data_IF_738901616862
#
_entry.id   IF_738901616862
#
_cell.length_a   1.000
_cell.length_b   1.000
_cell.length_c   1.000
_cell.angle_alpha   90.00
_cell.angle_beta   90.00
_cell.angle_gamma   90.00
#
_symmetry.space_group_name_H-M   'P 1'
#
loop_
_entity.id
_entity.type
_entity.pdbx_description
1 polymer ?
#
# COMPACT_ATOMS: atom_id res chain seq x y z
N UNK A 1 -8.66 -4.43 -7.06
CA UNK A 1 -7.17 -3.79 -7.26
C UNK A 1 -6.67 -4.77 -6.63
N UNK A 2 -5.82 -5.29 -6.97
CA UNK A 2 -4.53 -5.89 -5.99
C UNK A 2 -3.79 -5.20 -5.54
N UNK A 3 -3.89 -4.96 -4.16
CA UNK A 3 -2.83 -4.46 -2.98
C UNK A 3 -1.90 -5.34 -2.80
N UNK A 4 -2.28 -6.47 -2.53
CA UNK A 4 -1.54 -7.23 -1.57
C UNK A 4 0.43 -7.57 -2.55
N UNK A 5 0.20 -7.67 -3.06
CA UNK A 5 1.08 -8.01 -3.79
C UNK A 5 1.91 -6.05 -4.01
N UNK A 6 1.45 -5.32 -3.82
CA UNK A 6 2.33 -4.38 -3.76
C UNK A 6 2.88 -4.24 -2.42
N UNK A 7 2.18 -4.61 -1.82
CA UNK A 7 2.58 -4.61 0.11
C UNK A 7 3.46 -5.24 0.13
N UNK A 8 3.20 -6.81 -0.70
CA UNK A 8 4.22 -7.33 -0.56
C UNK A 8 5.90 -6.87 -1.41
N UNK A 9 5.72 -6.40 -2.30
CA UNK A 9 6.81 -5.92 -2.92
C UNK A 9 7.38 -4.89 -2.04
N UNK A 10 6.60 -3.95 -1.60
CA UNK A 10 7.54 -2.69 -1.06
C UNK A 10 8.36 -3.28 0.74
N UNK A 11 7.41 -4.13 1.16
CA UNK A 11 8.01 -4.78 2.54
C UNK A 11 9.12 -5.59 1.81
N UNK A 12 9.65 -6.83 0.63
CA UNK A 12 10.98 -7.14 0.72
C UNK A 12 11.68 -6.13 -0.04
N UNK A 13 11.22 -4.96 -0.61
CA UNK A 13 12.14 -3.86 -0.93
C UNK A 13 13.24 -3.68 0.42
N UNK A 14 12.47 -3.46 1.38
CA UNK A 14 13.38 -2.89 2.34
C UNK A 14 13.70 -3.96 3.32
N UNK A 15 13.77 -5.70 3.17
CA UNK A 15 14.20 -6.58 3.68
C UNK A 15 13.51 -6.71 4.94
N UNK A 16 12.43 -6.48 4.80
CA UNK A 16 11.15 -6.98 5.81
C UNK A 16 10.66 -8.39 6.21
N UNK A 17 10.66 -8.88 7.03
CA UNK A 17 9.76 -10.37 7.48
C UNK A 17 8.27 -9.56 7.17
N UNK A 18 7.26 -10.20 7.05
CA UNK A 18 5.80 -9.85 7.69
C UNK A 18 5.89 -9.97 9.12
N UNK A 19 6.29 -10.52 9.89
CA UNK A 19 6.01 -10.30 11.28
C UNK A 19 6.81 -8.89 11.22
N UNK A 20 8.27 -8.75 10.86
CA UNK A 20 8.44 -7.54 10.73
C UNK A 20 7.12 -6.21 10.54
N UNK A 21 7.04 -6.43 9.25
CA UNK A 21 5.66 -5.34 9.09
C UNK A 21 4.86 -5.44 10.24
N UNK A 22 4.42 -6.51 10.11
CA UNK A 22 3.07 -6.81 11.23
C UNK A 22 3.52 -5.81 12.57
N UNK A 23 4.77 -6.32 13.21
CA UNK A 23 5.22 -5.14 14.58
C UNK A 23 5.23 -3.78 14.25
N UNK A 24 5.53 -3.23 13.23
CA UNK A 24 5.68 -1.90 12.50
C UNK A 24 3.99 -1.56 12.83
N UNK A 25 3.10 -2.02 12.22
CA UNK A 25 2.04 -1.69 11.95
C UNK A 25 1.17 -1.93 12.79
N UNK A 26 1.20 -2.41 14.04
CA UNK A 26 0.88 -2.80 15.38
C UNK A 26 -0.74 -3.72 14.65
N UNK A 27 -0.17 -4.85 14.01
CA UNK A 27 -0.80 -5.88 13.32
C UNK A 27 -0.36 -7.22 13.55
N UNK A 28 -0.93 -8.47 12.99
CA UNK A 28 -0.54 -9.40 13.48
C UNK A 28 0.18 -10.07 12.29
N UNK A 29 1.29 -11.17 11.92
CA UNK A 29 1.60 -12.01 10.84
C UNK A 29 0.58 -12.67 9.79
N UNK A 30 -0.43 -13.31 10.94
CA UNK A 30 -0.87 -13.61 10.05
C UNK A 30 -2.25 -12.95 9.12
N UNK A 31 -2.56 -11.88 9.73
CA UNK A 31 -3.17 -10.83 9.04
C UNK A 31 -2.78 -10.17 7.66
N UNK A 32 -1.07 -9.60 8.31
CA UNK A 32 -0.07 -9.53 6.85
C UNK A 32 -0.50 -10.65 5.75
N UNK A 33 -0.17 -11.46 6.07
CA UNK A 33 -0.11 -13.17 5.57
C UNK A 33 -1.58 -13.16 4.16
N UNK A 34 -2.65 -12.92 5.11
CA UNK A 34 -3.72 -12.85 4.72
C UNK A 34 -3.52 -11.36 3.22
N UNK A 35 -3.33 -10.60 3.55
CA UNK A 35 -3.25 -9.22 3.00
C UNK A 35 -2.72 -9.50 1.53
N UNK A 36 -1.41 -9.76 1.99
CA UNK A 36 -0.21 -9.92 0.81
C UNK A 36 -1.10 -11.06 -0.14
N UNK A 37 -1.72 -11.78 -0.16
CA UNK A 37 -2.59 -13.27 -0.67
C UNK A 37 -4.03 -12.52 -1.26
N UNK A 38 -3.83 -11.15 -0.99
CA UNK A 38 -5.41 -10.94 -1.63
C UNK A 38 -6.52 -11.69 -0.79
N UNK A 39 -6.35 -12.16 0.37
CA UNK A 39 -7.48 -12.86 1.19
C UNK A 39 -8.30 -11.92 2.16
N UNK A 40 -7.64 -10.96 1.98
CA UNK A 40 -8.27 -9.83 3.26
C UNK A 40 -8.28 -8.87 2.64
N UNK A 41 -9.24 -7.74 3.16
CA UNK A 41 -9.03 -6.86 2.09
C UNK A 41 -8.86 -5.60 3.58
N UNK A 42 -7.97 -4.58 3.85
CA UNK A 42 -7.82 -3.97 5.20
C UNK A 42 -8.87 -2.30 4.77
N UNK A 43 -9.55 -2.18 6.30
CA UNK A 43 -9.43 -0.86 5.98
C UNK A 43 -8.57 0.24 5.51
N UNK A 44 -9.32 1.36 5.47
CA UNK A 44 -8.57 2.69 5.25
C UNK A 44 -7.45 2.90 6.18
N UNK A 45 -7.97 2.94 7.60
CA UNK A 45 -7.25 3.08 8.49
C UNK A 45 -6.19 2.23 8.83
N UNK A 46 -6.53 0.79 8.49
CA UNK A 46 -5.43 -0.53 8.41
C UNK A 46 -4.51 0.01 7.63
N UNK A 47 -5.15 0.20 6.54
CA UNK A 47 -3.91 0.44 5.36
C UNK A 47 -2.85 1.66 5.32
N UNK A 48 -3.51 2.56 6.31
CA UNK A 48 -2.63 4.02 6.20
C UNK A 48 -1.53 3.01 7.17
N UNK A 49 -2.26 2.45 8.49
CA UNK A 49 -0.88 1.47 9.76
C UNK A 49 -0.08 1.25 8.81
N UNK A 50 0.04 0.48 7.77
CA UNK A 50 0.78 -0.25 6.83
C UNK A 50 1.76 0.58 5.85
N UNK A 51 0.62 1.27 5.36
CA UNK A 51 1.73 2.55 3.83
C UNK A 51 3.04 3.16 5.37
N UNK A 52 2.15 3.68 6.25
CA UNK A 52 3.27 4.19 7.50
C UNK A 52 4.59 3.47 7.58
N UNK A 53 3.94 1.90 7.96
CA UNK A 53 5.32 1.23 8.71
C UNK A 53 6.42 1.00 7.63
N UNK A 54 5.65 1.05 6.15
CA UNK A 54 6.42 0.89 4.51
C UNK A 54 6.97 2.34 4.29
N UNK A 55 7.34 3.04 5.17
CA UNK A 55 7.19 4.57 4.65
C UNK A 55 6.57 5.12 3.57
N UNK A 56 5.61 4.94 3.02
CA UNK A 56 4.97 5.07 2.12
C UNK A 56 4.13 6.56 2.46
N UNK A 57 3.55 6.76 1.39
CA UNK A 57 2.26 7.47 1.76
C UNK A 57 0.69 7.24 0.65
N UNK A 58 -0.26 7.26 0.45
CA UNK A 58 -1.06 6.65 -0.15
C UNK A 58 -1.07 7.16 -1.53
N UNK A 59 -0.90 8.54 -1.73
CA UNK A 59 0.03 8.97 -2.94
C UNK A 59 0.47 8.27 -3.29
N UNK A 60 2.04 8.04 -3.36
CA UNK A 60 2.88 6.92 -3.68
C UNK A 60 2.82 5.79 -3.81
N UNK A 61 2.00 5.24 -3.28
CA UNK A 61 1.50 3.63 -3.17
C UNK A 61 0.84 3.24 -4.23
N UNK A 62 -0.41 4.18 -4.35
CA UNK A 62 -1.45 4.30 -5.83
C UNK A 62 -0.59 4.77 -7.01
N UNK A 63 0.57 5.67 -6.75
CA UNK A 63 0.86 6.47 -7.91
C UNK A 63 1.16 5.29 -9.15
N UNK A 64 0.78 4.81 -10.31
CA UNK A 64 1.26 4.05 -11.19
C UNK A 64 2.54 4.56 -11.72
N UNK A 65 3.25 4.08 -12.19
CA UNK A 65 4.24 4.16 -13.52
C UNK A 65 3.62 4.53 -14.54
N UNK A 66 2.68 4.60 -15.01
CA UNK A 66 2.18 4.38 -16.10
C UNK A 66 1.80 5.84 -17.11
N UNK A 67 2.23 6.05 -17.97
CA UNK A 67 1.92 7.71 -18.04
C UNK A 67 0.57 8.12 -18.13
N UNK A 68 -0.45 6.87 -18.23
CA UNK A 68 -1.42 7.17 -17.75
C UNK A 68 -2.07 8.00 -16.66
N UNK A 69 -1.48 7.81 -15.67
CA UNK A 69 -1.70 7.86 -14.10
C UNK A 69 -1.14 9.47 -13.97
N UNK A 70 -0.43 10.67 -15.13
CA UNK A 70 -0.61 11.73 -15.56
C UNK A 70 -2.14 12.01 -15.86
N UNK A 71 -2.45 11.72 -15.89
CA UNK A 71 -3.90 12.44 -16.52
C UNK A 71 -4.63 12.78 -15.17
N UNK A 72 -4.45 12.54 -14.09
CA UNK A 72 -5.35 13.42 -13.16
C UNK A 72 -4.81 14.45 -12.64
N UNK A 73 -4.16 15.13 -13.18
CA UNK A 73 -3.69 16.49 -13.05
C UNK A 73 -5.02 17.38 -12.61
N UNK A 74 -5.61 17.79 -11.50
CA UNK A 74 -6.87 18.26 -10.79
C UNK A 74 -6.76 19.84 -11.56
N UNK A 75 -5.75 20.59 -12.00
CA UNK A 75 -5.97 21.61 -12.61
C UNK A 75 -6.85 21.59 -13.73
N UNK A 76 -6.86 20.38 -14.44
CA UNK A 76 -7.27 20.15 -15.71
C UNK A 76 -8.37 20.01 -15.72
N UNK A 77 -8.80 19.62 -14.74
CA UNK A 77 -10.22 19.34 -14.48
C UNK A 77 -11.18 20.24 -14.11
N UNK A 78 -10.32 21.20 -13.52
CA UNK A 78 -10.81 21.91 -13.02
C UNK A 78 -11.47 23.01 -14.04
N UNK A 79 -10.98 22.77 -14.96
CA UNK A 79 -11.63 23.45 -15.54
C UNK A 79 -12.73 23.20 -15.78
N UNK A 80 -13.09 23.49 -15.38
CA UNK A 80 -14.16 23.48 -15.85
C UNK A 80 -14.50 24.57 -15.67
#
# INVERSE_FOLDING_TARGET
MKIGEKIKNLRLAQELTQEDLANRADLTKGFISLLERDLQTPSLDTLELILNALNTTPAEFFAEKGPDVVVFKPDQRVVI
#
